data_IF_708029676181
#
_entry.id   IF_708029676181
#
_cell.length_a   1.000
_cell.length_b   1.000
_cell.length_c   1.000
_cell.angle_alpha   90.00
_cell.angle_beta   90.00
_cell.angle_gamma   90.00
#
_symmetry.space_group_name_H-M   'P 1'
#
loop_
_entity.id
_entity.type
_entity.pdbx_description
1 polymer ?
#
# COMPACT_ATOMS: atom_id res chain seq x y z
N UNK A 1 -25.97 -25.60 -26.65
CA UNK A 1 -25.93 -25.38 -25.40
C UNK A 1 -23.74 -24.74 -24.87
N UNK A 2 -23.83 -23.64 -25.24
CA UNK A 2 -22.64 -22.95 -24.53
C UNK A 2 -22.35 -22.70 -23.66
N UNK A 3 -21.46 -23.33 -23.24
CA UNK A 3 -21.13 -23.11 -21.55
C UNK A 3 -20.10 -22.16 -21.57
N UNK A 4 -20.19 -21.14 -21.56
CA UNK A 4 -19.85 -19.60 -21.45
C UNK A 4 -19.16 -19.92 -20.11
N UNK A 5 -17.88 -20.35 -20.54
CA UNK A 5 -16.78 -20.18 -19.10
C UNK A 5 -16.93 -18.74 -18.52
N UNK A 6 -17.90 -18.18 -17.22
CA UNK A 6 -17.66 -17.38 -16.88
C UNK A 6 -16.66 -17.40 -15.71
N UNK A 7 -15.71 -16.50 -16.03
CA UNK A 7 -14.18 -16.96 -14.95
C UNK A 7 -15.55 -15.75 -14.13
N UNK A 8 -15.25 -16.04 -12.63
CA UNK A 8 -15.17 -14.71 -11.83
C UNK A 8 -14.10 -13.92 -11.98
N UNK A 9 -14.42 -12.65 -11.56
CA UNK A 9 -13.55 -11.39 -11.24
C UNK A 9 -12.63 -11.93 -9.93
N UNK A 10 -11.25 -12.11 -10.46
CA UNK A 10 -10.48 -12.73 -9.21
C UNK A 10 -9.48 -11.15 -9.35
N UNK A 11 -9.40 -10.57 -8.30
CA UNK A 11 -8.37 -9.99 -8.31
C UNK A 11 -7.56 -10.21 -7.09
N UNK A 12 -6.03 -10.38 -7.22
CA UNK A 12 -4.81 -10.55 -6.07
C UNK A 12 -4.07 -9.39 -6.00
N UNK A 13 -3.71 -9.64 -4.36
CA UNK A 13 -2.83 -9.08 -4.22
C UNK A 13 -1.43 -9.08 -3.83
N UNK A 14 -0.31 -8.82 -4.65
CA UNK A 14 0.88 -9.30 -4.49
C UNK A 14 1.10 -9.52 -2.89
N UNK A 15 1.54 -10.95 -2.41
CA UNK A 15 1.98 -10.82 -0.65
C UNK A 15 0.54 -11.43 -0.07
N UNK A 16 -0.48 -10.89 -0.38
CA UNK A 16 -1.51 -11.36 0.25
C UNK A 16 -2.64 -12.41 -0.01
N UNK A 17 -2.47 -12.53 -1.52
CA UNK A 17 -3.30 -14.00 -2.20
C UNK A 17 -4.55 -12.88 -2.60
N UNK A 18 -5.53 -13.84 -3.15
CA UNK A 18 -6.88 -13.22 -3.76
C UNK A 18 -7.63 -12.47 -2.86
N UNK A 19 -8.41 -11.34 -3.41
CA UNK A 19 -9.76 -10.58 -2.82
C UNK A 19 -10.59 -11.81 -2.08
N UNK A 20 -10.84 -11.78 -0.97
CA UNK A 20 -12.01 -12.66 -0.96
C UNK A 20 -13.65 -11.71 -1.24
N UNK A 21 -14.31 -12.12 -1.26
CA UNK A 21 -16.07 -11.48 -1.63
C UNK A 21 -16.29 -10.79 -0.95
N UNK A 22 -15.98 -10.88 0.75
CA UNK A 22 -16.10 -10.20 2.23
C UNK A 22 -15.11 -8.78 2.01
N UNK A 23 -14.19 -9.04 0.90
CA UNK A 23 -12.86 -7.68 0.97
C UNK A 23 -11.96 -8.10 1.91
N UNK A 24 -10.99 -6.99 1.65
CA UNK A 24 -9.58 -7.30 2.35
C UNK A 24 -9.08 -5.94 2.65
N UNK A 25 -8.47 -6.41 4.18
CA UNK A 25 -8.03 -5.09 4.75
C UNK A 25 -7.08 -5.01 4.70
N UNK A 26 -5.80 -4.13 4.66
CA UNK A 26 -4.58 -4.03 4.78
C UNK A 26 -3.90 -3.17 5.30
N UNK A 27 -2.69 -3.34 6.05
CA UNK A 27 -1.89 -1.70 6.78
C UNK A 27 -0.80 -1.79 5.86
N UNK A 28 -0.18 -1.01 6.03
CA UNK A 28 0.90 -0.63 5.14
C UNK A 28 1.63 0.81 5.90
N UNK A 29 3.23 0.23 6.73
CA UNK A 29 4.10 0.70 7.81
C UNK A 29 5.36 1.50 6.98
N UNK A 30 5.72 0.99 5.70
CA UNK A 30 7.17 0.95 5.19
C UNK A 30 6.69 1.83 4.01
N UNK A 31 7.43 2.36 3.72
CA UNK A 31 7.70 3.09 2.82
C UNK A 31 9.20 3.37 1.98
N UNK A 32 9.08 3.22 0.57
CA UNK A 32 10.14 2.98 -0.39
C UNK A 32 10.70 3.99 -1.31
N UNK A 33 11.87 4.65 -1.28
CA UNK A 33 12.01 5.54 -2.14
C UNK A 33 12.23 5.12 -3.59
N UNK A 34 11.07 6.15 -4.39
CA UNK A 34 11.37 5.95 -6.05
C UNK A 34 12.75 6.34 -6.45
N UNK A 35 12.94 5.06 -7.25
CA UNK A 35 14.12 5.34 -7.78
C UNK A 35 14.33 6.56 -8.68
N UNK A 36 13.37 7.01 -9.00
CA UNK A 36 13.03 7.83 -10.25
C UNK A 36 12.77 9.33 -9.71
N UNK A 37 12.00 9.34 -8.72
CA UNK A 37 11.86 11.01 -8.52
C UNK A 37 12.42 11.29 -7.05
N UNK A 38 12.94 9.99 -6.25
CA UNK A 38 13.44 10.24 -4.85
C UNK A 38 12.43 10.37 -3.74
N UNK A 39 11.27 10.47 -4.69
CA UNK A 39 10.14 10.29 -3.54
C UNK A 39 9.91 9.43 -2.51
N UNK A 40 9.26 9.26 -1.02
CA UNK A 40 9.06 7.95 -0.62
C UNK A 40 7.57 8.06 -1.00
N UNK A 41 7.29 6.15 -1.59
CA UNK A 41 6.21 5.93 -1.37
C UNK A 41 5.63 4.45 -0.75
N UNK A 42 4.16 4.42 -0.55
CA UNK A 42 4.05 2.94 -0.12
C UNK A 42 3.03 2.65 -1.07
N UNK A 43 3.41 1.26 -1.77
CA UNK A 43 2.94 0.48 -2.84
C UNK A 43 2.14 -0.37 -2.81
N UNK A 44 1.15 -0.59 -3.23
CA UNK A 44 0.57 -2.48 -3.52
C UNK A 44 0.44 -2.56 -5.23
N UNK A 45 0.81 -3.37 -5.12
CA UNK A 45 0.37 -4.02 -6.56
C UNK A 45 -0.20 -5.69 -6.85
N UNK A 46 -0.57 -5.90 -7.75
CA UNK A 46 -1.66 -7.17 -8.08
C UNK A 46 -1.69 -7.16 -9.39
N UNK A 47 -2.63 -8.54 -9.33
CA UNK A 47 -3.26 -9.00 -10.85
C UNK A 47 -4.57 -8.79 -10.63
N UNK A 48 -5.00 -9.30 -11.66
CA UNK A 48 -6.76 -9.49 -11.70
C UNK A 48 -7.16 -9.98 -13.38
N UNK A 49 -8.26 -10.73 -12.90
CA UNK A 49 -8.87 -11.50 -14.04
C UNK A 49 -9.99 -11.12 -14.49
N UNK A 50 -10.85 -10.82 -15.51
CA UNK A 50 -11.53 -9.70 -15.60
C UNK A 50 -12.20 -11.14 -17.07
N UNK A 51 -13.40 -10.46 -17.65
CA UNK A 51 -14.11 -10.91 -19.17
C UNK A 51 -14.61 -9.93 -19.88
N UNK A 52 -15.30 -9.17 -18.96
CA UNK A 52 -15.80 -7.73 -19.75
C UNK A 52 -15.18 -6.51 -18.85
N UNK A 53 -16.17 -5.56 -19.21
CA UNK A 53 -15.44 -4.25 -18.15
C UNK A 53 -15.71 -4.51 -17.12
N UNK A 54 -14.08 -3.63 -16.49
CA UNK A 54 -13.96 -3.06 -15.22
C UNK A 54 -14.27 -2.03 -14.79
N UNK A 55 -14.88 -1.94 -13.66
CA UNK A 55 -14.82 -0.32 -13.12
C UNK A 55 -14.29 -0.93 -11.81
N UNK A 56 -13.71 0.33 -11.13
CA UNK A 56 -12.82 0.56 -10.31
C UNK A 56 -13.07 1.95 -10.04
N UNK A 57 -14.12 1.97 -8.19
CA UNK A 57 -14.56 2.97 -7.71
C UNK A 57 -13.54 3.11 -6.65
N UNK A 58 -12.72 4.25 -5.80
CA UNK A 58 -11.58 5.22 -5.20
C UNK A 58 -12.37 5.80 -3.89
N UNK A 59 -12.22 5.59 -2.91
CA UNK A 59 -12.86 6.24 -2.35
C UNK A 59 -11.60 6.59 -1.38
N UNK A 60 -11.60 7.92 -0.86
CA UNK A 60 -10.26 8.10 0.29
C UNK A 60 -10.82 8.99 1.25
N UNK A 61 -10.64 8.33 2.28
CA UNK A 61 -10.61 9.51 3.90
C UNK A 61 -10.51 10.90 3.80
N UNK A 62 -9.78 11.40 3.13
CA UNK A 62 -10.03 12.54 3.34
C UNK A 62 -9.27 13.37 1.32
N UNK A 63 -9.20 14.55 1.31
CA UNK A 63 -8.93 15.25 0.00
C UNK A 63 -7.86 16.09 -0.30
N UNK A 64 -7.03 15.91 -0.97
CA UNK A 64 -5.57 16.23 -1.41
C UNK A 64 -4.71 15.16 -0.74
N UNK A 65 -5.26 14.23 -0.59
CA UNK A 65 -3.95 12.93 -1.04
C UNK A 65 -3.16 12.55 -2.25
N UNK A 66 -2.18 12.40 -2.08
CA UNK A 66 -1.15 12.78 -3.35
C UNK A 66 -1.18 10.62 -3.44
N UNK A 67 -2.00 10.01 -4.44
CA UNK A 67 -2.16 8.49 -4.80
C UNK A 67 -2.31 8.51 -6.08
N UNK A 68 -2.10 7.28 -6.77
CA UNK A 68 -2.30 7.02 -8.02
C UNK A 68 -2.63 5.20 -7.53
N UNK A 69 -3.85 5.26 -8.84
CA UNK A 69 -4.00 3.87 -9.25
C UNK A 69 -3.91 3.78 -10.92
N UNK A 70 -3.39 2.52 -11.50
CA UNK A 70 -2.77 2.25 -12.16
C UNK A 70 -3.48 0.61 -12.80
N UNK A 71 -4.06 0.69 -13.83
CA UNK A 71 -4.43 -0.78 -14.52
C UNK A 71 -4.32 -1.02 -16.21
N UNK A 72 -4.01 -2.08 -16.30
CA UNK A 72 -3.44 -2.68 -17.56
C UNK A 72 -2.88 -0.69 -18.34
N UNK A 73 -3.06 -0.53 -19.21
CA UNK A 73 -2.62 0.67 -19.51
C UNK A 73 -2.97 2.39 -19.25
N UNK A 74 -3.96 2.07 -18.08
CA UNK A 74 -4.82 3.67 -17.50
C UNK A 74 -3.90 3.75 -16.29
N UNK A 75 -4.12 5.39 -16.21
CA UNK A 75 -3.80 5.56 -14.56
C UNK A 75 -4.79 6.96 -14.43
N UNK A 76 -5.05 6.92 -13.00
CA UNK A 76 -5.43 7.95 -12.54
C UNK A 76 -5.02 8.44 -11.18
N UNK A 77 -4.81 9.09 -10.56
CA UNK A 77 -4.48 9.75 -9.41
C UNK A 77 -5.47 11.42 -9.11
N UNK A 78 -5.66 11.48 -7.80
CA UNK A 78 -6.43 12.73 -7.78
C UNK A 78 -6.62 13.03 -6.14
N UNK A 79 -7.04 13.90 -5.56
CA UNK A 79 -7.10 14.65 -4.44
C UNK A 79 -8.92 14.88 -4.28
N UNK A 80 -9.78 14.11 -5.05
CA UNK A 80 -11.17 13.78 -4.66
C UNK A 80 -11.02 13.27 -3.51
N UNK A 81 -12.18 13.38 -2.41
CA UNK A 81 -12.43 12.47 -1.58
C UNK A 81 -13.42 11.39 -2.08
N UNK A 82 -14.12 11.13 -3.21
CA UNK A 82 -15.23 10.53 -3.91
C UNK A 82 -15.11 10.40 -4.92
N UNK A 83 -14.65 9.30 -5.08
CA UNK A 83 -15.57 8.36 -6.31
C UNK A 83 -14.97 8.54 -7.70
N UNK A 84 -13.69 8.48 -8.00
CA UNK A 84 -12.69 8.38 -9.29
C UNK A 84 -13.52 6.77 -9.87
N UNK A 85 -13.94 7.13 -10.25
CA UNK A 85 -14.66 5.69 -10.97
C UNK A 85 -14.18 5.72 -12.89
N UNK A 86 -13.67 4.38 -12.70
CA UNK A 86 -12.37 4.22 -13.78
C UNK A 86 -12.77 2.72 -15.03
N UNK A 87 -13.14 3.14 -16.01
CA UNK A 87 -13.45 1.81 -16.58
C UNK A 87 -12.58 1.13 -17.76
N UNK A 88 -12.37 -0.21 -17.21
CA UNK A 88 -10.87 -0.48 -18.39
C UNK A 88 -11.85 -1.83 -18.80
N UNK A 89 -11.10 -1.63 -20.19
CA UNK A 89 -11.96 -3.11 -21.01
C UNK A 89 -10.45 -4.33 -20.82
N UNK A 90 -10.07 -5.05 -20.05
CA UNK A 90 -8.45 -5.52 -19.85
C UNK A 90 -8.86 -7.00 -20.91
N UNK A 91 -10.17 -7.80 -20.91
CA UNK A 91 -10.34 -8.70 -21.61
C UNK A 91 -9.28 -10.19 -21.07
N UNK A 92 -9.08 -10.42 -19.90
CA UNK A 92 -8.23 -11.25 -19.63
C UNK A 92 -7.63 -10.90 -18.48
N UNK A 93 -6.21 -11.03 -18.46
CA UNK A 93 -5.36 -10.70 -17.26
C UNK A 93 -5.22 -9.34 -17.27
N UNK A 94 -4.49 -8.78 -16.32
CA UNK A 94 -4.29 -7.55 -16.47
C UNK A 94 -3.81 -7.06 -15.11
N UNK A 95 -2.64 -6.70 -14.38
CA UNK A 95 -1.57 -6.09 -13.75
C UNK A 95 -1.88 -4.36 -13.19
N UNK A 96 -2.15 -4.60 -11.94
CA UNK A 96 -2.24 -3.16 -11.38
C UNK A 96 -1.85 -3.18 -9.95
N UNK A 97 -1.16 -1.12 -9.88
CA UNK A 97 -0.52 -1.15 -9.15
C UNK A 97 -1.38 0.18 -8.52
N UNK A 98 -0.94 0.58 -7.09
CA UNK A 98 -1.16 1.26 -6.63
C UNK A 98 -0.04 1.95 -5.94
N UNK A 99 0.38 3.52 -5.92
CA UNK A 99 1.35 4.22 -4.96
C UNK A 99 0.18 5.14 -4.83
N UNK A 100 1.24 5.60 -3.01
CA UNK A 100 0.58 6.80 -2.49
C UNK A 100 2.04 7.07 -1.89
N UNK A 101 2.03 8.44 -2.07
CA UNK A 101 2.98 9.35 -1.57
C UNK A 101 2.34 9.99 -0.26
N UNK A 102 3.25 9.76 1.43
CA UNK A 102 2.91 9.78 2.04
C UNK A 102 3.19 11.25 2.83
N UNK A 103 2.95 11.89 3.29
CA UNK A 103 2.94 13.05 4.33
C UNK A 103 3.55 12.51 5.54
N UNK A 104 4.79 13.23 6.07
CA UNK A 104 5.38 12.55 7.54
C UNK A 104 4.35 12.52 8.04
N UNK A 105 4.23 12.05 9.22
CA UNK A 105 3.26 11.72 10.14
C UNK A 105 1.65 11.27 10.13
N UNK A 106 1.60 11.02 8.79
CA UNK A 106 -0.03 10.99 8.25
C UNK A 106 -0.39 9.49 8.45
N UNK A 107 -1.67 9.39 8.55
CA UNK A 107 -2.78 8.19 8.52
C UNK A 107 -3.78 8.44 7.53
N UNK A 108 -4.04 7.66 6.55
CA UNK A 108 -5.33 8.00 5.43
C UNK A 108 -5.31 6.27 5.38
N UNK A 109 -6.95 6.48 4.72
CA UNK A 109 -7.42 5.25 4.81
C UNK A 109 -8.14 5.16 3.06
N UNK A 110 -7.48 4.09 2.52
CA UNK A 110 -7.97 4.36 0.40
C UNK A 110 -8.53 2.82 0.68
N UNK A 111 -9.84 3.23 -0.01
CA UNK A 111 -11.03 1.64 -0.27
C UNK A 111 -11.13 1.73 -2.43
N UNK A 112 -10.61 0.80 -2.61
CA UNK A 112 -10.85 0.40 -4.04
C UNK A 112 -11.77 -0.37 -4.03
N UNK A 113 -12.44 -0.43 -4.89
CA UNK A 113 -13.77 -1.14 -5.08
C UNK A 113 -13.95 -1.60 -6.29
N UNK A 114 -13.24 -3.27 -6.97
CA UNK A 114 -13.44 -3.58 -8.02
C UNK A 114 -14.60 -3.97 -8.83
N UNK A 115 -15.23 -4.13 -9.69
CA UNK A 115 -16.70 -4.42 -10.00
C UNK A 115 -16.72 -4.84 -11.62
N UNK A 116 -17.09 -6.27 -12.19
CA UNK A 116 -17.56 -6.74 -13.33
C UNK A 116 -18.87 -7.26 -13.01
N UNK A 117 -20.06 -6.77 -13.67
CA UNK A 117 -20.72 -6.97 -13.39
C UNK A 117 -21.83 -6.97 -12.33
N UNK A 118 -22.48 -8.20 -11.18
CA UNK A 118 -22.77 -8.31 -10.44
C UNK A 118 -21.34 -8.53 -9.48
N UNK A 119 -20.36 -8.54 -9.77
CA UNK A 119 -19.63 -9.47 -8.85
C UNK A 119 -18.35 -8.11 -8.58
N UNK A 120 -18.35 -8.20 -7.19
CA UNK A 120 -17.23 -6.97 -6.90
C UNK A 120 -16.35 -7.39 -5.66
N UNK A 121 -15.00 -6.64 -5.62
CA UNK A 121 -13.61 -6.80 -5.11
C UNK A 121 -13.33 -6.22 -3.90
N UNK A 122 -13.79 -5.88 -3.46
CA UNK A 122 -12.80 -4.36 -2.13
C UNK A 122 -12.02 -4.50 -1.52
N UNK A 123 -10.73 -3.68 -1.78
CA UNK A 123 -9.65 -3.61 -0.89
C UNK A 123 -9.32 -2.44 -0.15
N UNK A 124 -9.51 -1.89 1.21
CA UNK A 124 -9.18 -1.25 1.83
C UNK A 124 -7.58 -1.45 2.21
N UNK A 125 -6.86 -0.01 2.09
CA UNK A 125 -5.78 0.90 2.45
C UNK A 125 -5.46 1.09 3.63
N UNK A 126 -4.93 0.83 4.86
CA UNK A 126 -4.79 1.55 5.19
C UNK A 126 -3.37 2.04 5.35
N UNK A 127 -2.69 3.55 5.42
CA UNK A 127 -1.33 3.63 5.00
C UNK A 127 -1.16 4.47 6.87
N UNK A 128 0.33 4.18 7.33
CA UNK A 128 0.47 5.24 8.56
C UNK A 128 1.86 5.36 8.21
N UNK A 129 2.47 6.52 7.95
CA UNK A 129 3.71 6.50 7.69
C UNK A 129 4.27 7.66 8.66
N UNK A 130 5.35 6.91 9.39
CA UNK A 130 6.20 8.44 10.31
C UNK A 130 5.92 8.15 12.08
N UNK A 131 4.57 8.08 12.64
CA UNK A 131 4.06 8.23 13.53
C UNK A 131 4.44 6.93 14.11
N UNK A 132 4.46 5.89 13.81
CA UNK A 132 4.94 4.81 14.97
C UNK A 132 6.16 4.54 14.54
N UNK A 133 6.79 4.84 13.75
CA UNK A 133 8.19 4.31 13.45
C UNK A 133 9.40 5.42 14.67
N UNK A 134 8.84 6.23 15.21
CA UNK A 134 9.26 7.13 16.19
C UNK A 134 9.20 6.33 17.61
N UNK A 135 8.10 5.72 17.67
CA UNK A 135 7.63 4.57 19.10
C UNK A 135 8.89 3.29 19.02
N UNK A 136 8.86 3.07 17.67
CA UNK A 136 9.16 1.44 17.83
C UNK A 136 10.95 2.36 18.11
N UNK A 137 11.57 3.31 17.61
CA UNK A 137 12.55 3.43 17.55
C UNK A 137 13.30 4.00 19.00
N UNK A 138 12.48 4.70 19.91
CA UNK A 138 12.44 4.99 20.54
C UNK A 138 12.96 3.48 21.80
N UNK A 139 12.73 2.57 21.55
CA UNK A 139 13.35 1.13 22.13
C UNK A 139 14.72 0.68 21.40
N UNK A 140 15.38 1.61 20.80
CA UNK A 140 16.52 1.29 20.67
C UNK A 140 17.59 1.91 21.67
N UNK A 141 18.03 0.81 22.31
CA UNK A 141 18.72 0.88 23.37
C UNK A 141 19.80 2.03 23.16
N UNK A 142 19.76 3.01 23.77
CA UNK A 142 20.65 4.23 23.41
C UNK A 142 22.26 3.42 23.91
N UNK A 143 23.08 3.00 23.33
CA UNK A 143 24.45 3.01 22.88
C UNK A 143 25.51 3.99 23.31
N UNK A 144 25.54 3.88 23.95
CA UNK A 144 26.75 5.45 24.71
C UNK A 144 27.97 5.00 24.26
N UNK A 145 28.85 5.34 23.33
CA UNK A 145 30.47 5.02 23.77
C UNK A 145 30.95 6.10 24.65
N UNK A 146 31.79 5.86 25.52
CA UNK A 146 32.80 7.12 26.17
C UNK A 146 33.84 6.05 26.17
N UNK A 147 35.06 6.79 26.02
CA UNK A 147 36.33 6.97 25.88
C UNK A 147 36.85 7.53 27.27
N UNK A 148 37.71 7.04 28.01
CA UNK A 148 38.04 7.57 29.70
C UNK A 148 39.12 6.72 30.01
N UNK A 149 40.76 7.31 30.04
CA UNK A 149 41.89 6.48 30.39
C UNK A 149 42.27 5.77 28.92
N UNK A 150 41.77 6.05 27.57
CA UNK A 150 42.59 5.27 26.74
C UNK A 150 41.57 3.86 26.63
N UNK A 151 40.74 3.88 27.12
CA UNK A 151 39.53 2.55 27.28
C UNK A 151 38.28 3.05 26.49
N UNK A 152 38.06 2.12 25.74
CA UNK A 152 36.52 3.06 25.18
C UNK A 152 35.23 1.56 26.14
N UNK A 153 34.96 2.18 26.45
CA UNK A 153 33.43 1.66 27.09
C UNK A 153 32.04 2.06 25.92
N UNK A 154 31.36 1.03 26.20
CA UNK A 154 30.08 0.71 25.85
C UNK A 154 29.13 0.38 26.50
N UNK A 155 28.02 1.69 26.84
CA UNK A 155 27.03 1.70 27.71
C UNK A 155 25.94 0.74 26.72
N UNK A 156 25.58 -0.36 26.85
CA UNK A 156 23.78 -0.46 26.66
C UNK A 156 23.69 -1.17 27.90
N UNK A 157 21.79 -0.79 27.64
CA UNK A 157 20.55 -1.00 28.56
C UNK A 157 21.47 -1.27 29.73
N UNK A 158 21.87 0.00 30.00
CA UNK A 158 22.38 -0.01 31.66
C UNK A 158 23.67 -1.12 32.28
N UNK A 159 24.36 -1.50 30.86
CA UNK A 159 25.24 -2.71 31.42
C UNK A 159 26.48 -1.84 30.54
N UNK A 160 27.51 -1.74 31.47
CA UNK A 160 28.88 -1.38 30.77
C UNK A 160 29.72 -2.60 29.99
N UNK A 161 30.41 -2.50 28.60
CA UNK A 161 31.46 -2.74 28.37
C UNK A 161 32.34 -2.22 27.62
N UNK A 162 33.73 -3.01 28.41
CA UNK A 162 34.74 -2.52 27.82
C UNK A 162 35.58 -3.74 26.45
N UNK A 163 35.95 -2.73 25.65
CA UNK A 163 37.46 -3.34 25.18
C UNK A 163 38.39 -3.34 25.02
#
# INVERSE_FOLDING_TARGET
>A
MLVTNIHALTVTVTGYGNIPEEGMDITLTEAEEDILTGEMVMGVNGSLICNGTLSVSITRSETGLTDEFCCADKCTGGNKKQEEILQFSPGGMADWYIHYMPAAGSETEITYLFSEGTQSRRLTVRYIFGAQALESVQEETKTTKILRDGILYIVKDNKVYHL
#
